data_IF_259571269640
#
_entry.id   IF_259571269640
#
_cell.length_a   1.000
_cell.length_b   1.000
_cell.length_c   1.000
_cell.angle_alpha   90.00
_cell.angle_beta   90.00
_cell.angle_gamma   90.00
#
_symmetry.space_group_name_H-M   'P 1'
#
loop_
_entity.id
_entity.type
_entity.pdbx_description
1 polymer ?
#
# COMPACT_ATOMS: atom_id res chain seq x y z
N UNK A 1 12.88 -10.34 8.34
CA UNK A 1 11.59 -9.70 7.69
C UNK A 1 11.87 -8.11 8.37
N UNK A 2 11.94 -7.54 7.78
CA UNK A 2 11.94 -5.26 8.06
C UNK A 2 10.62 -5.78 9.22
N UNK A 3 10.78 -5.10 10.29
CA UNK A 3 9.56 -4.65 11.35
C UNK A 3 9.38 -3.25 11.14
N UNK A 4 10.29 -2.76 10.15
CA UNK A 4 10.07 -0.98 9.74
C UNK A 4 8.45 -1.23 8.71
N UNK A 5 8.35 -2.45 8.24
CA UNK A 5 7.08 -2.60 7.43
C UNK A 5 5.39 -2.28 8.05
N UNK A 6 5.66 -2.59 9.83
CA UNK A 6 4.43 -2.52 10.08
C UNK A 6 4.43 -0.94 10.96
N UNK A 7 5.16 0.10 11.01
CA UNK A 7 5.49 1.31 11.40
C UNK A 7 4.16 2.25 10.90
N UNK A 8 3.63 1.90 10.04
CA UNK A 8 2.54 2.64 8.98
C UNK A 8 1.20 2.16 10.08
N UNK A 9 1.14 0.77 9.96
CA UNK A 9 0.21 0.21 10.69
C UNK A 9 -0.03 0.13 11.91
N UNK A 10 1.11 0.12 12.46
CA UNK A 10 1.10 0.83 14.36
C UNK A 10 0.95 2.26 14.39
N UNK A 11 1.01 3.13 13.91
CA UNK A 11 0.62 4.10 14.47
C UNK A 11 -0.83 4.60 14.12
N UNK A 12 -1.09 3.65 13.79
CA UNK A 12 -2.48 3.87 12.69
C UNK A 12 -3.60 2.65 13.42
N UNK A 13 -3.29 2.00 14.87
CA UNK A 13 -3.48 0.85 15.07
C UNK A 13 -4.90 1.16 16.41
N UNK A 14 -5.50 1.01 16.31
CA UNK A 14 -7.28 1.49 16.78
C UNK A 14 -7.21 0.41 17.96
N UNK A 15 -7.18 -0.35 17.81
CA UNK A 15 -7.21 -1.61 18.93
C UNK A 15 -6.40 -2.86 18.88
N UNK A 16 -6.21 -3.65 19.90
CA UNK A 16 -5.39 -4.83 19.46
C UNK A 16 -3.73 -4.09 19.79
N UNK A 17 -3.06 -5.45 18.91
CA UNK A 17 -1.50 -5.45 18.91
C UNK A 17 -1.49 -5.86 17.38
N UNK A 18 0.27 -5.34 16.89
CA UNK A 18 0.58 -6.38 16.16
C UNK A 18 1.39 -7.47 16.24
N UNK A 19 0.64 -8.69 16.31
CA UNK A 19 1.69 -9.86 16.37
C UNK A 19 2.96 -9.80 15.72
N UNK A 20 3.92 -10.57 16.49
CA UNK A 20 5.20 -10.62 15.59
C UNK A 20 5.04 -11.71 14.73
N UNK A 21 4.64 -11.62 13.61
CA UNK A 21 4.03 -12.69 12.05
C UNK A 21 5.72 -14.10 12.45
N UNK A 22 6.57 -13.52 12.85
CA UNK A 22 7.57 -14.70 12.79
C UNK A 22 7.64 -15.64 13.49
N UNK A 23 6.60 -15.36 15.18
CA UNK A 23 6.66 -16.73 16.00
C UNK A 23 5.34 -17.62 15.26
N UNK A 24 5.55 -18.78 15.33
CA UNK A 24 5.26 -19.72 15.25
C UNK A 24 3.44 -19.64 15.94
N UNK A 25 3.40 -19.24 16.76
CA UNK A 25 2.15 -19.06 17.62
C UNK A 25 1.00 -17.84 17.33
N UNK A 26 1.84 -16.98 16.15
CA UNK A 26 0.99 -15.96 15.51
C UNK A 26 0.61 -16.87 14.29
N UNK A 27 0.69 -17.35 13.89
CA UNK A 27 0.20 -18.18 12.49
C UNK A 27 -0.91 -18.20 11.99
N UNK A 28 -2.26 -17.82 13.17
CA UNK A 28 -3.55 -17.85 12.78
C UNK A 28 -3.98 -16.24 12.98
N UNK A 29 -2.81 -15.60 12.81
CA UNK A 29 -3.14 -13.94 13.86
C UNK A 29 -3.14 -12.64 12.30
N UNK A 30 -4.25 -12.42 12.25
CA UNK A 30 -4.61 -10.83 11.38
C UNK A 30 -4.84 -10.02 11.87
N UNK A 31 -4.57 -8.65 11.37
CA UNK A 31 -4.61 -7.55 11.21
C UNK A 31 -5.06 -6.87 10.09
N UNK A 32 -6.39 -6.47 10.20
CA UNK A 32 -7.44 -5.80 9.59
C UNK A 32 -7.99 -4.46 9.53
N UNK A 33 -8.73 -4.16 8.91
CA UNK A 33 -9.00 -2.28 8.95
C UNK A 33 -10.17 -2.14 9.41
N UNK A 34 -10.62 -0.96 10.00
CA UNK A 34 -11.83 -0.42 10.87
C UNK A 34 -12.70 -0.79 10.05
N UNK A 35 -12.78 -0.50 8.52
CA UNK A 35 -13.45 -0.59 7.61
C UNK A 35 -14.28 -1.66 7.03
N UNK A 36 -13.43 -2.52 6.85
CA UNK A 36 -13.48 -4.22 7.00
C UNK A 36 -14.12 -5.02 8.38
N UNK A 37 -13.60 -4.80 9.51
CA UNK A 37 -14.00 -5.23 10.87
C UNK A 37 -15.61 -4.35 11.29
N UNK A 38 -15.73 -3.00 10.69
CA UNK A 38 -17.19 -2.35 10.63
C UNK A 38 -18.01 -3.35 9.73
N UNK A 39 -17.75 -3.72 8.74
CA UNK A 39 -18.50 -4.62 7.43
C UNK A 39 -18.88 -5.75 7.38
N UNK A 40 -18.20 -6.73 8.53
CA UNK A 40 -18.21 -7.92 8.60
C UNK A 40 -18.97 -7.79 10.25
N UNK A 41 -18.58 -7.16 11.12
CA UNK A 41 -19.39 -6.70 12.33
C UNK A 41 -18.55 -7.77 13.24
N UNK A 42 -17.09 -7.62 12.78
CA UNK A 42 -16.53 -8.61 13.54
C UNK A 42 -15.86 -7.44 14.93
N UNK A 43 -14.83 -8.21 15.87
CA UNK A 43 -14.75 -7.55 17.24
C UNK A 43 -13.02 -7.80 17.08
N UNK A 44 -12.21 -7.58 18.06
CA UNK A 44 -10.85 -7.73 18.44
C UNK A 44 -10.95 -9.05 19.15
N UNK A 45 -10.41 -10.37 18.44
CA UNK A 45 -10.46 -11.66 19.50
C UNK A 45 -11.35 -12.50 18.85
N UNK A 46 -12.11 -11.91 17.88
CA UNK A 46 -13.23 -12.37 17.06
C UNK A 46 -12.16 -13.47 15.78
N UNK A 47 -13.07 -14.93 15.39
CA UNK A 47 -12.43 -15.69 14.35
C UNK A 47 -13.46 -15.44 13.00
N UNK A 48 -12.57 -15.03 12.08
CA UNK A 48 -13.12 -15.01 10.75
C UNK A 48 -12.83 -17.02 9.90
N UNK A 49 -13.74 -17.05 9.08
CA UNK A 49 -13.61 -17.81 7.60
C UNK A 49 -12.99 -17.22 7.00
N UNK A 50 -11.85 -17.17 6.17
CA UNK A 50 -11.16 -16.56 5.35
C UNK A 50 -10.85 -18.07 4.44
N UNK A 51 -11.30 -17.46 2.74
CA UNK A 51 -11.48 -18.81 1.55
C UNK A 51 -10.72 -18.03 0.50
N UNK A 52 -9.39 -18.94 0.35
CA UNK A 52 -8.60 -18.62 -0.68
C UNK A 52 -8.81 -19.72 -1.83
N UNK A 53 -9.04 -18.45 -3.05
CA UNK A 53 -9.13 -19.46 -4.33
C UNK A 53 -7.72 -19.50 -4.73
N UNK A 54 -7.60 -20.49 -5.05
CA UNK A 54 -6.48 -21.17 -6.09
C UNK A 54 -6.84 -21.79 -6.97
N UNK A 55 -5.90 -21.77 -8.32
CA UNK A 55 -6.49 -22.55 -9.64
C UNK A 55 -7.51 -23.50 -9.67
N UNK A 56 -6.97 -24.27 -8.54
CA UNK A 56 -7.74 -25.98 -8.34
C UNK A 56 -8.73 -26.30 -7.06
N UNK A 57 -8.41 -25.26 -6.13
CA UNK A 57 -9.28 -25.60 -5.15
C UNK A 57 -9.37 -24.55 -4.15
N UNK A 58 -10.38 -24.62 -3.60
CA UNK A 58 -10.56 -23.60 -2.35
C UNK A 58 -10.13 -23.72 -0.66
N UNK A 59 -9.61 -23.51 -0.63
CA UNK A 59 -9.03 -23.58 1.05
C UNK A 59 -9.73 -22.44 2.06
N UNK A 60 -10.71 -23.03 2.81
CA UNK A 60 -10.84 -22.05 3.88
C UNK A 60 -9.17 -22.51 4.79
N UNK A 61 -9.52 -21.49 6.15
CA UNK A 61 -8.56 -21.05 6.90
C UNK A 61 -8.88 -19.77 7.88
N UNK A 62 -8.88 -20.46 9.24
CA UNK A 62 -9.73 -19.71 10.22
C UNK A 62 -8.44 -18.57 10.83
N UNK A 63 -8.76 -17.53 10.87
CA UNK A 63 -7.91 -16.50 11.52
C UNK A 63 -8.91 -15.73 12.49
N UNK A 64 -7.85 -15.24 13.67
CA UNK A 64 -8.31 -14.34 14.76
C UNK A 64 -7.73 -12.96 14.65
N UNK A 65 -8.36 -12.02 14.95
CA UNK A 65 -8.36 -10.53 14.76
C UNK A 65 -7.62 -10.23 16.04
N UNK A 66 -6.38 -10.50 15.76
CA UNK A 66 -5.25 -9.65 16.88
C UNK A 66 -5.24 -8.32 16.67
N UNK A 67 -4.94 -7.57 15.84
CA UNK A 67 -5.51 -5.77 15.50
C UNK A 67 -6.78 -5.67 14.44
N UNK A 68 -6.73 -4.59 14.99
CA UNK A 68 -7.61 -3.27 13.87
C UNK A 68 -7.17 -2.01 13.87
N UNK A 69 -6.41 -1.48 12.52
CA UNK A 69 -6.37 -0.08 12.55
C UNK A 69 -6.95 0.40 11.57
N UNK A 70 -6.90 1.86 11.11
CA UNK A 70 -7.39 2.68 10.58
C UNK A 70 -6.54 3.87 9.88
N UNK A 71 -6.23 3.48 8.20
CA UNK A 71 -5.19 4.37 7.62
C UNK A 71 -6.00 6.12 7.49
N UNK A 72 -6.93 6.27 7.57
CA UNK A 72 -7.80 7.25 6.92
C UNK A 72 -8.24 7.39 5.19
N UNK A 73 -7.39 6.29 4.52
CA UNK A 73 -7.92 6.19 3.10
C UNK A 73 -8.58 4.65 3.06
N UNK A 74 -10.03 5.07 3.35
CA UNK A 74 -11.20 3.60 3.18
C UNK A 74 -11.38 2.76 2.10
N UNK A 75 -10.94 3.33 0.50
CA UNK A 75 -10.52 2.65 -0.43
C UNK A 75 -9.61 1.75 -0.19
N UNK A 76 -8.00 2.22 0.40
CA UNK A 76 -7.18 0.78 0.59
C UNK A 76 -7.72 -0.16 1.51
N UNK A 77 -7.97 0.55 2.69
CA UNK A 77 -8.17 0.25 4.03
C UNK A 77 -9.89 -1.19 4.22
N UNK A 78 -10.36 -1.44 2.90
CA UNK A 78 -11.48 -1.78 2.54
C UNK A 78 -10.33 -3.77 1.83
N UNK A 79 -9.56 -3.22 1.28
CA UNK A 79 -8.41 -4.46 0.64
C UNK A 79 -7.97 -4.72 1.19
N UNK A 80 -6.85 -4.56 2.55
CA UNK A 80 -5.65 -4.70 2.65
C UNK A 80 -6.25 -5.40 4.20
N UNK A 81 -5.28 -6.62 4.57
CA UNK A 81 -5.26 -7.43 5.38
C UNK A 81 -4.11 -7.98 5.85
N UNK A 82 -3.44 -7.82 7.04
CA UNK A 82 -1.85 -8.48 7.26
C UNK A 82 -1.76 -9.80 7.87
N UNK A 83 -0.92 -10.70 7.29
CA UNK A 83 -1.17 -11.82 7.90
C UNK A 83 0.34 -12.41 7.69
N UNK A 84 0.47 -13.59 8.53
CA UNK A 84 2.04 -14.02 8.83
C UNK A 84 2.30 -14.82 6.65
N UNK A 85 3.42 -14.26 6.69
CA UNK A 85 3.60 -14.33 4.97
C UNK A 85 3.73 -16.09 4.98
N UNK A 86 4.50 -16.78 6.00
CA UNK A 86 4.47 -18.11 6.24
C UNK A 86 3.53 -18.67 6.32
N UNK A 87 2.22 -18.27 6.24
CA UNK A 87 0.47 -19.31 6.48
C UNK A 87 0.36 -19.02 4.72
N UNK A 88 0.30 -17.48 4.74
CA UNK A 88 0.07 -17.62 3.00
C UNK A 88 0.90 -18.36 1.91
N UNK A 89 2.34 -18.48 2.08
CA UNK A 89 2.84 -19.11 1.46
C UNK A 89 2.32 -20.95 1.47
N UNK A 90 2.17 -21.37 2.67
CA UNK A 90 1.58 -22.46 3.00
C UNK A 90 0.16 -22.52 2.19
N UNK A 91 -0.43 -21.52 2.26
CA UNK A 91 -1.85 -22.03 1.57
C UNK A 91 -2.10 -22.18 -0.02
N UNK A 92 -1.08 -20.72 -0.24
CA UNK A 92 -0.47 -20.93 -1.93
C UNK A 92 0.08 -21.86 -2.26
N UNK A 93 0.91 -22.75 -1.54
CA UNK A 93 1.48 -23.99 -1.60
C UNK A 93 2.94 -23.80 -2.68
N UNK A 94 2.92 -22.15 -2.20
CA UNK A 94 4.19 -21.64 -2.54
C UNK A 94 5.73 -21.96 -1.54
N UNK A 95 6.68 -21.78 -2.64
CA UNK A 95 8.02 -22.55 -1.85
C UNK A 95 8.32 -21.00 -0.78
N UNK A 96 8.84 -21.38 0.40
CA UNK A 96 9.39 -20.40 1.14
C UNK A 96 9.58 -19.08 0.70
N UNK A 97 10.62 -19.09 -0.01
CA UNK A 97 11.77 -17.85 -1.39
C UNK A 97 10.60 -17.68 -1.99
N UNK A 98 9.32 -17.91 -2.02
CA UNK A 98 8.30 -17.66 -3.26
C UNK A 98 7.68 -16.52 -2.73
N UNK A 99 7.09 -14.97 -3.53
CA UNK A 99 6.46 -14.22 -3.06
C UNK A 99 5.88 -13.46 -4.27
N UNK A 100 4.46 -12.69 -4.04
CA UNK A 100 3.81 -12.32 -5.21
C UNK A 100 4.42 -10.96 -5.82
N UNK A 101 5.19 -10.19 -4.60
CA UNK A 101 5.62 -8.89 -5.39
C UNK A 101 7.17 -8.75 -4.23
N UNK A 102 8.13 -7.68 -4.41
CA UNK A 102 8.92 -7.02 -4.05
C UNK A 102 8.83 -5.60 -3.68
N UNK A 103 8.76 -5.09 -2.00
CA UNK A 103 8.72 -3.72 -2.40
C UNK A 103 10.44 -3.01 -1.42
N UNK A 104 10.77 -2.05 -2.67
CA UNK A 104 11.38 -1.49 -2.62
C UNK A 104 11.76 0.15 -1.68
N UNK A 105 11.91 0.47 -0.49
CA UNK A 105 11.76 1.53 0.00
C UNK A 105 13.07 2.31 -0.23
N UNK A 106 13.02 3.31 1.13
CA UNK A 106 14.17 4.42 1.49
C UNK A 106 14.91 4.94 -0.25
N UNK A 107 14.01 5.58 -0.78
CA UNK A 107 14.28 5.78 -1.81
C UNK A 107 13.51 7.60 -1.94
N UNK A 108 14.38 8.57 -2.55
CA UNK A 108 14.05 9.49 -2.34
C UNK A 108 13.33 10.02 -3.65
N UNK A 109 11.69 11.27 -3.14
CA UNK A 109 10.96 11.37 -4.26
C UNK A 109 11.38 11.65 -5.71
N UNK A 110 12.18 12.55 -6.40
CA UNK A 110 13.11 12.85 -7.11
C UNK A 110 13.70 11.72 -7.88
N UNK A 111 13.86 10.55 -7.51
CA UNK A 111 15.18 9.29 -7.84
C UNK A 111 13.82 8.11 -8.08
N UNK A 112 12.47 8.15 -8.13
CA UNK A 112 12.02 6.98 -7.82
C UNK A 112 11.38 6.89 -9.52
N UNK A 113 11.50 7.88 -10.33
CA UNK A 113 10.80 8.14 -11.60
C UNK A 113 12.09 7.24 -12.20
N UNK A 114 13.54 7.48 -12.36
CA UNK A 114 14.37 7.26 -13.04
C UNK A 114 15.44 5.95 -12.64
N UNK A 115 14.94 5.54 -11.04
CA UNK A 115 15.03 4.26 -10.91
C UNK A 115 14.21 3.33 -11.35
N UNK A 116 12.77 3.68 -11.10
CA UNK A 116 12.30 2.69 -12.01
C UNK A 116 12.36 2.36 -13.43
N UNK A 117 12.42 3.20 -14.40
CA UNK A 117 13.52 3.33 -15.73
C UNK A 117 14.44 1.89 -15.68
N UNK A 118 15.42 2.10 -14.86
CA UNK A 118 16.47 1.68 -14.90
C UNK A 118 16.02 0.10 -14.37
N UNK A 119 15.33 -0.18 -13.23
CA UNK A 119 15.55 -1.68 -13.12
C UNK A 119 14.19 -2.43 -14.12
N UNK A 120 13.17 -1.50 -14.51
CA UNK A 120 12.48 -2.27 -15.60
C UNK A 120 13.59 -2.52 -17.26
N UNK A 121 14.18 -1.67 -17.07
CA UNK A 121 15.50 -1.87 -18.58
C UNK A 121 16.35 -3.32 -17.88
N UNK A 122 16.44 -3.10 -16.62
CA UNK A 122 17.78 -4.46 -16.19
C UNK A 122 17.01 -5.73 -16.25
N UNK A 123 15.39 -5.67 -16.00
CA UNK A 123 14.42 -6.77 -15.54
C UNK A 123 14.43 -7.28 -17.42
N UNK A 124 14.27 -6.44 -18.48
CA UNK A 124 14.06 -6.56 -19.36
C UNK A 124 15.27 -7.13 -20.22
N UNK A 125 16.56 -6.48 -19.66
CA UNK A 125 17.77 -7.43 -20.60
C UNK A 125 17.90 -8.84 -19.45
N UNK A 126 17.83 -8.84 -18.40
CA UNK A 126 18.11 -10.09 -17.91
C UNK A 126 17.05 -11.30 -18.18
N UNK A 127 16.05 -10.80 -18.92
CA UNK A 127 14.68 -11.75 -19.42
C UNK A 127 15.41 -11.62 -20.77
N UNK A 128 15.44 -10.99 -21.45
CA UNK A 128 16.45 -11.37 -22.93
C UNK A 128 17.56 -12.09 -22.75
N UNK A 129 18.61 -12.09 -21.72
CA UNK A 129 19.53 -12.61 -21.39
C UNK A 129 19.09 -13.73 -20.90
N UNK A 130 18.09 -14.73 -20.95
CA UNK A 130 17.41 -15.81 -20.03
C UNK A 130 18.17 -16.41 -19.04
N UNK A 131 18.54 -15.34 -18.27
CA UNK A 131 18.68 -15.03 -16.41
C UNK A 131 17.38 -15.58 -15.55
N UNK A 132 16.38 -14.86 -16.47
CA UNK A 132 14.85 -14.49 -15.01
C UNK A 132 13.99 -15.38 -16.52
N UNK A 133 12.97 -16.25 -16.14
CA UNK A 133 12.16 -16.81 -17.15
C UNK A 133 10.37 -15.90 -17.28
N UNK A 134 10.71 -15.07 -16.57
CA UNK A 134 9.51 -14.12 -16.37
C UNK A 134 9.75 -12.71 -16.08
N UNK A 135 8.81 -12.04 -17.25
CA UNK A 135 8.57 -10.34 -16.80
C UNK A 135 8.02 -10.06 -15.62
N UNK A 136 8.48 -9.09 -14.59
CA UNK A 136 8.14 -8.77 -13.70
C UNK A 136 7.44 -6.92 -14.09
N UNK A 137 6.63 -6.93 -13.79
CA UNK A 137 6.47 -5.19 -13.55
C UNK A 137 6.29 -4.53 -12.64
N UNK A 138 7.28 -3.37 -13.05
CA UNK A 138 7.38 -2.47 -11.71
C UNK A 138 6.07 -1.42 -11.96
N UNK A 139 6.00 -1.37 -10.84
CA UNK A 139 4.80 -0.43 -10.22
C UNK A 139 5.65 0.56 -9.48
N UNK A 140 5.60 1.56 -9.32
CA UNK A 140 5.77 3.05 -8.38
C UNK A 140 4.88 3.80 -7.60
N UNK A 141 5.21 4.23 -6.43
CA UNK A 141 4.04 4.93 -5.62
C UNK A 141 3.42 6.21 -6.37
N UNK A 142 4.05 7.37 -7.57
CA UNK A 142 3.90 7.86 -8.09
C UNK A 142 2.65 7.51 -9.43
N UNK A 143 2.95 6.47 -10.38
CA UNK A 143 2.23 5.88 -10.59
C UNK A 143 0.71 5.02 -10.01
N UNK A 144 1.13 4.40 -9.13
CA UNK A 144 -0.16 4.04 -8.32
C UNK A 144 -0.57 5.26 -7.49
N UNK A 145 -0.43 6.55 -7.15
CA UNK A 145 -0.94 7.45 -6.74
C UNK A 145 -1.20 8.68 -7.47
N UNK A 146 -0.95 8.59 -8.55
CA UNK A 146 -1.18 9.51 -10.09
C UNK A 146 -2.38 10.63 -9.93
N UNK A 147 -3.52 9.80 -9.33
CA UNK A 147 -4.82 10.29 -9.24
C UNK A 147 -4.62 11.56 -8.26
N UNK A 148 -4.02 11.41 -6.97
CA UNK A 148 -3.87 12.13 -5.72
C UNK A 148 -2.92 13.17 -6.01
N UNK A 149 -1.56 12.89 -6.91
CA UNK A 149 -0.80 13.82 -6.83
C UNK A 149 -1.09 14.79 -8.41
N UNK A 150 -1.68 14.56 -9.17
CA UNK A 150 -2.26 15.13 -10.20
C UNK A 150 -3.21 16.48 -9.82
N UNK A 151 -4.09 15.99 -8.94
CA UNK A 151 -4.98 16.52 -8.06
C UNK A 151 -4.31 17.68 -7.26
N UNK A 152 -3.14 17.16 -6.73
CA UNK A 152 -2.19 18.18 -6.05
C UNK A 152 -1.75 19.23 -6.62
N UNK A 153 -1.36 18.96 -7.71
CA UNK A 153 -0.58 19.92 -8.52
C UNK A 153 -2.28 21.18 -9.58
N UNK A 154 -3.05 20.18 -9.41
CA UNK A 154 -4.02 20.81 -10.19
C UNK A 154 -4.35 22.49 -9.37
N UNK A 155 -4.38 22.07 -7.74
CA UNK A 155 -4.50 22.87 -6.20
C UNK A 155 -3.44 23.74 -7.05
N UNK A 156 -2.07 23.86 -6.69
CA UNK A 156 -0.87 24.56 -6.84
C UNK A 156 -0.95 25.50 -8.38
N UNK A 157 -1.77 25.06 -9.15
CA UNK A 157 -1.59 25.99 -10.16
C UNK A 157 -3.03 26.68 -9.90
N UNK A 158 -3.94 26.21 -9.24
CA UNK A 158 -5.24 27.17 -8.91
C UNK A 158 -4.53 28.25 -7.90
N UNK A 159 -4.09 27.89 -6.93
CA UNK A 159 -3.41 29.12 -6.08
C UNK A 159 -2.46 30.28 -6.95
N UNK A 160 -2.07 29.56 -7.69
CA UNK A 160 -0.92 30.29 -8.46
C UNK A 160 -2.02 31.45 -9.36
N UNK A 161 -3.08 30.94 -9.72
CA UNK A 161 -3.63 31.88 -10.70
C UNK A 161 -4.54 32.84 -10.08
N UNK A 162 -5.01 32.05 -8.69
CA UNK A 162 -5.44 33.90 -7.60
C UNK A 162 -4.93 34.17 -7.17
N UNK A 163 -3.60 34.17 -7.14
CA UNK A 163 -2.55 35.09 -6.59
C UNK A 163 -2.20 36.18 -7.33
N UNK A 164 -2.10 35.62 -8.69
CA UNK A 164 -1.95 36.68 -10.19
C UNK A 164 -3.45 37.40 -10.28
N UNK A 165 -4.70 37.15 -10.03
CA UNK A 165 -5.55 37.90 -10.17
C UNK A 165 -5.52 38.86 -9.01
N UNK A 166 -5.56 38.45 -7.65
CA UNK A 166 -5.50 39.06 -6.62
C UNK A 166 -4.35 40.54 -6.72
N UNK A 167 -3.06 40.21 -7.48
CA UNK A 167 -1.98 40.98 -8.16
C UNK A 167 -2.48 42.16 -8.62
N UNK A 168 -3.13 41.51 -10.12
CA UNK A 168 -3.65 42.55 -10.83
C UNK A 168 -4.86 43.17 -10.43
N UNK A 169 -5.59 42.99 -9.16
CA UNK A 169 -6.70 43.34 -8.68
C UNK A 169 -6.44 45.22 -7.67
N UNK A 170 -5.54 44.54 -7.18
CA UNK A 170 -4.70 45.28 -6.43
C UNK A 170 -3.75 46.33 -7.19
N UNK A 171 -3.28 45.94 -7.97
CA UNK A 171 -2.68 46.73 -9.18
C UNK A 171 -4.23 48.52 -9.64
N UNK A 172 -4.38 47.28 -10.40
CA UNK A 172 -5.63 48.48 -11.12
C UNK A 172 -6.06 49.68 -9.57
N UNK A 173 -6.79 48.91 -8.60
CA UNK A 173 -7.11 49.80 -7.20
C UNK A 173 -6.33 50.99 -7.08
N UNK A 174 -4.67 50.20 -6.50
CA UNK A 174 -3.78 51.47 -6.92
C UNK A 174 -3.73 52.44 -7.94
N UNK A 175 -4.05 52.33 -9.01
CA UNK A 175 -3.97 53.38 -10.22
C UNK A 175 -5.05 54.02 -10.12
N UNK A 176 -6.47 53.21 -9.59
CA UNK A 176 -7.17 54.01 -9.65
C UNK A 176 -7.65 55.27 -8.59
N UNK A 177 -6.97 54.86 -7.55
CA UNK A 177 -6.75 55.83 -6.56
C UNK A 177 -5.78 56.93 -6.53
N UNK A 178 -4.87 56.90 -7.75
CA UNK A 178 -3.83 57.73 -7.83
C UNK A 178 -4.07 59.15 -8.74
#
# INVERSE_FOLDING_TARGET
>A
SDISHFDFVKQNLIAGEIPNFENDSCKNKVVISSTTANALNIALGDKINTYFFTDNNIRARKFEIAGIYNSNFSEYDKLLAFAPLSTLQRIALLDSLSGSSIEIRGINHDEIAPLSLQLQSAIHQSVYNNDIDKLYSINNVLQSGAMYFNWLDLLDTNVVVILILMSCVAGFTLISCL
#
